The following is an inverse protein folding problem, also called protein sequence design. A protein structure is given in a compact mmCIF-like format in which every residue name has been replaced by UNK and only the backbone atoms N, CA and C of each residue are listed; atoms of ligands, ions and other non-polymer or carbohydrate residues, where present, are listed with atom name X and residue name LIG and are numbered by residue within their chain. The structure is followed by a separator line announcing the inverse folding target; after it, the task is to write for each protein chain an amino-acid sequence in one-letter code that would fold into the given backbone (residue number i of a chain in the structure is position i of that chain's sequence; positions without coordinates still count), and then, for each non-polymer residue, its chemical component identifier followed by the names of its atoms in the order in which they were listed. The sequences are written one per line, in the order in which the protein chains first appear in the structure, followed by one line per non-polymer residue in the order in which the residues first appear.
data_IF_333060373961
#
_entry.id   IF_333060373961
#
_cell.length_a   1.000
_cell.length_b   1.000
_cell.length_c   1.000
_cell.angle_alpha   90.00
_cell.angle_beta   90.00
_cell.angle_gamma   90.00
#
_symmetry.space_group_name_H-M   'P 1'
#
loop_
_entity.id
_entity.type
_entity.pdbx_description
1 polymer ?
#
# COMPACT_ATOMS: atom_id res chain seq x y z
N UNK A 1 -7.04 24.71 -19.36
CA UNK A 1 -6.92 23.88 -18.26
C UNK A 1 -8.17 22.92 -18.33
N UNK A 2 -7.87 21.67 -19.51
CA UNK A 2 -9.18 20.50 -19.33
C UNK A 2 -8.81 19.17 -19.11
N UNK A 3 -7.95 18.75 -18.88
CA UNK A 3 -7.14 17.73 -18.68
C UNK A 3 -7.83 16.80 -17.49
N UNK A 4 -8.18 17.50 -16.78
CA UNK A 4 -8.36 16.86 -15.03
C UNK A 4 -9.42 16.41 -14.90
N UNK A 5 -10.22 16.49 -15.88
CA UNK A 5 -12.35 15.91 -15.56
C UNK A 5 -12.26 14.46 -16.69
N UNK A 6 -11.19 14.59 -17.76
CA UNK A 6 -11.81 12.85 -18.19
C UNK A 6 -10.87 12.10 -17.44
N UNK A 7 -9.85 11.87 -16.87
CA UNK A 7 -8.94 10.92 -16.30
C UNK A 7 -10.58 10.56 -15.02
N UNK A 8 -11.26 11.77 -14.16
CA UNK A 8 -11.94 11.18 -13.48
C UNK A 8 -13.06 10.18 -13.83
N UNK A 9 -13.81 10.50 -15.04
CA UNK A 9 -15.15 9.95 -15.40
C UNK A 9 -14.46 8.28 -16.21
N UNK A 10 -13.37 8.53 -16.84
CA UNK A 10 -12.89 7.30 -17.32
C UNK A 10 -12.92 6.23 -16.46
N UNK A 11 -12.25 6.52 -15.47
CA UNK A 11 -11.89 5.74 -14.11
C UNK A 11 -13.65 5.24 -13.80
N UNK A 12 -14.33 5.86 -13.23
CA UNK A 12 -15.51 5.63 -12.56
C UNK A 12 -15.80 4.30 -13.71
N UNK A 13 -15.90 5.11 -15.29
CA UNK A 13 -16.87 3.43 -16.26
C UNK A 13 -15.88 2.31 -16.03
N UNK A 14 -14.57 2.63 -16.13
CA UNK A 14 -13.28 1.22 -15.55
C UNK A 14 -13.67 0.46 -14.45
N UNK A 15 -14.26 1.18 -13.35
CA UNK A 15 -14.66 0.56 -12.22
C UNK A 15 -15.83 0.05 -12.18
N UNK A 16 -16.51 1.01 -12.62
CA UNK A 16 -18.00 -0.21 -12.91
C UNK A 16 -17.93 -1.54 -13.96
N UNK A 17 -17.38 -1.24 -14.55
CA UNK A 17 -17.28 -2.36 -15.80
C UNK A 17 -16.35 -3.42 -15.10
N UNK A 18 -16.06 -3.18 -14.25
CA UNK A 18 -14.62 -4.43 -13.49
C UNK A 18 -15.54 -4.74 -12.16
N UNK A 19 -16.47 -4.33 -11.18
CA UNK A 19 -17.23 -4.61 -10.34
C UNK A 19 -18.53 -4.48 -10.41
N UNK A 20 -19.25 -4.71 -11.52
CA UNK A 20 -20.63 -5.61 -11.82
C UNK A 20 -20.45 -6.38 -12.88
N UNK A 21 -21.51 -7.67 -13.09
CA UNK A 21 -21.13 -8.41 -13.72
C UNK A 21 -22.03 -8.23 -15.21
N UNK A 22 -22.41 -8.60 -15.91
CA UNK A 22 -22.81 -8.38 -17.36
C UNK A 22 -24.03 -8.15 -16.88
N UNK A 23 -24.93 -8.37 -16.44
CA UNK A 23 -25.80 -7.62 -15.98
C UNK A 23 -26.09 -6.50 -15.38
N UNK A 24 -25.26 -6.00 -14.82
CA UNK A 24 -24.99 -4.71 -13.89
C UNK A 24 -25.12 -4.69 -12.30
N UNK A 25 -25.54 -6.33 -12.29
CA UNK A 25 -25.11 -6.31 -10.60
C UNK A 25 -24.15 -5.89 -9.95
N UNK A 26 -24.11 -6.00 -8.85
CA UNK A 26 -22.29 -6.14 -8.28
C UNK A 26 -22.21 -7.73 -7.97
N UNK A 27 -20.80 -8.06 -8.78
CA UNK A 27 -20.53 -9.43 -9.07
C UNK A 27 -19.75 -9.68 -7.46
N UNK A 28 -20.34 -10.96 -7.69
CA UNK A 28 -20.28 -11.73 -5.90
C UNK A 28 -19.06 -12.55 -5.76
N UNK A 29 -18.48 -12.72 -7.16
CA UNK A 29 -16.71 -12.97 -6.87
C UNK A 29 -15.64 -12.17 -6.61
N UNK A 30 -16.02 -10.58 -6.35
CA UNK A 30 -14.77 -9.39 -6.52
C UNK A 30 -15.45 -8.97 -4.53
N UNK A 31 -14.00 -9.88 -4.64
CA UNK A 31 -13.59 -9.56 -2.44
C UNK A 31 -12.81 -8.07 -2.75
N UNK A 32 -14.42 -7.14 -2.28
CA UNK A 32 -13.41 -5.60 -1.67
C UNK A 32 -12.83 -5.98 -0.29
N UNK A 33 -11.38 -6.12 -0.64
CA UNK A 33 -10.88 -5.82 1.02
C UNK A 33 -11.04 -4.52 1.26
N UNK A 34 -11.92 -4.34 2.43
CA UNK A 34 -11.93 -3.36 3.44
C UNK A 34 -10.75 -3.54 4.62
N UNK A 35 -9.98 -2.64 5.00
CA UNK A 35 -9.32 -2.33 5.86
C UNK A 35 -10.01 -2.69 7.22
N UNK A 36 -10.50 -3.64 7.65
CA UNK A 36 -10.51 -4.09 8.62
C UNK A 36 -9.97 -4.85 9.66
N UNK A 37 -8.68 -4.15 10.04
CA UNK A 37 -7.36 -4.76 10.99
C UNK A 37 -7.66 -3.29 12.26
N UNK A 38 -8.03 -3.66 13.14
CA UNK A 38 -7.30 -3.42 14.37
C UNK A 38 -6.33 -4.46 14.64
N UNK A 39 -5.21 -3.68 14.30
CA UNK A 39 -3.80 -4.25 14.33
C UNK A 39 -3.59 -5.56 15.87
N UNK A 40 -3.32 -6.20 15.85
CA UNK A 40 -2.96 -7.23 16.76
C UNK A 40 -2.31 -6.34 18.10
N UNK A 41 -2.97 -6.42 19.00
CA UNK A 41 -2.59 -5.25 20.14
C UNK A 41 -0.83 -5.28 20.22
N UNK A 42 0.14 -6.80 19.96
CA UNK A 42 1.29 -6.69 19.72
C UNK A 42 2.28 -6.52 18.01
N UNK A 43 1.31 -6.02 17.81
CA UNK A 43 1.89 -6.16 16.18
C UNK A 43 3.00 -4.87 16.45
N UNK A 44 4.47 -5.02 15.92
CA UNK A 44 5.71 -4.49 15.97
C UNK A 44 5.29 -3.79 14.07
N UNK A 45 5.27 -3.01 13.97
CA UNK A 45 5.34 -2.29 12.29
C UNK A 45 6.68 -2.52 12.23
N UNK A 46 7.15 -3.54 10.96
CA UNK A 46 8.96 -3.14 10.84
C UNK A 46 9.46 -1.71 10.31
N UNK A 47 10.42 -1.76 10.93
CA UNK A 47 11.29 -0.50 11.33
C UNK A 47 12.41 -0.74 9.85
N UNK A 48 11.80 -0.07 8.62
CA UNK A 48 12.66 -0.29 7.31
C UNK A 48 13.80 0.41 7.60
N UNK A 49 14.01 1.36 8.01
CA UNK A 49 14.75 2.48 8.38
C UNK A 49 16.42 1.72 8.80
N UNK A 50 15.97 1.27 10.26
CA UNK A 50 16.84 0.64 11.39
C UNK A 50 17.00 -0.55 10.67
N UNK A 51 15.92 -1.38 9.44
CA UNK A 51 16.73 -2.52 9.20
C UNK A 51 18.17 -1.96 8.35
N UNK A 52 17.78 -1.58 7.54
CA UNK A 52 18.67 -1.01 6.05
C UNK A 52 19.92 -0.36 6.88
N UNK A 53 20.03 0.86 7.99
CA UNK A 53 20.70 1.51 8.76
C UNK A 53 21.87 0.05 9.21
N UNK A 54 21.34 -0.85 9.97
CA UNK A 54 21.88 -2.28 10.63
C UNK A 54 22.65 -2.76 9.67
N UNK A 55 21.90 -2.96 8.07
CA UNK A 55 22.63 -3.59 7.00
C UNK A 55 23.71 -3.31 6.56
N UNK A 56 23.69 -1.90 6.53
CA UNK A 56 24.62 -0.86 6.16
C UNK A 56 26.06 -0.52 6.83
N UNK A 57 25.42 -1.02 8.52
CA UNK A 57 26.84 -0.72 9.36
C UNK A 57 27.60 -2.06 9.16
N UNK A 58 26.93 -3.48 9.03
CA UNK A 58 27.64 -4.56 9.12
C UNK A 58 28.32 -4.47 8.06
N UNK A 59 27.74 -4.19 6.69
CA UNK A 59 28.64 -4.21 5.31
C UNK A 59 29.96 -3.24 5.39
N UNK A 60 30.00 -2.12 5.82
CA UNK A 60 30.69 -1.41 5.94
C UNK A 60 31.89 -1.64 7.05
N UNK A 61 31.40 -2.60 8.08
CA UNK A 61 32.19 -2.84 9.42
C UNK A 61 32.48 -1.32 9.98
N UNK A 62 31.18 -0.83 9.87
CA UNK A 62 31.61 0.80 10.68
C UNK A 62 31.08 0.25 12.08
N UNK A 63 31.89 0.41 13.17
CA UNK A 63 31.80 0.29 14.78
C UNK A 63 30.02 1.57 15.18
N UNK A 64 29.08 0.97 15.24
CA UNK A 64 27.60 1.07 15.57
C UNK A 64 28.40 2.45 16.84
N UNK A 65 29.07 2.42 17.33
CA UNK A 65 29.19 3.73 18.07
C UNK A 65 29.31 5.21 17.54
N UNK A 66 29.99 4.96 16.47
CA UNK A 66 30.08 6.59 14.96
C UNK A 66 28.72 6.18 14.34
N UNK A 67 27.71 5.40 14.24
CA UNK A 67 26.73 6.13 13.68
C UNK A 67 25.31 6.54 14.24
N UNK A 68 25.36 6.77 15.57
CA UNK A 68 24.12 7.24 16.28
C UNK A 68 24.51 8.86 16.40
N UNK A 69 24.13 9.39 15.65
CA UNK A 69 24.08 11.25 15.61
C UNK A 69 22.70 11.38 15.52
#
# INVERSE_FOLDING_TARGET
MKFKLWSYDMWKGAWRAFRETASGETDPNIVTYHSHKQLPADFQPFNIDRFLAEKLLKELDIDPKFALF
#
